data_IF_646542838680
#
_entry.id   IF_646542838680
#
_cell.length_a   1.000
_cell.length_b   1.000
_cell.length_c   1.000
_cell.angle_alpha   90.00
_cell.angle_beta   90.00
_cell.angle_gamma   90.00
#
_symmetry.space_group_name_H-M   'P 1'
#
loop_
_entity.id
_entity.type
_entity.pdbx_description
1 polymer ?
#
# COMPACT_ATOMS: atom_id res chain seq x y z
N UNK A 1 -25.50 11.77 18.23
CA UNK A 1 -23.95 12.04 18.26
C UNK A 1 -23.01 10.75 17.17
N UNK A 2 -22.44 11.41 16.27
CA UNK A 2 -21.87 11.25 14.97
C UNK A 2 -20.56 10.43 16.02
N UNK A 3 -20.48 9.18 15.48
CA UNK A 3 -19.08 8.41 15.93
C UNK A 3 -17.82 8.54 15.27
N UNK A 4 -17.09 8.94 15.44
CA UNK A 4 -15.65 9.21 14.71
C UNK A 4 -15.01 7.74 14.35
N UNK A 5 -14.77 7.55 13.32
CA UNK A 5 -13.82 6.71 12.92
C UNK A 5 -12.12 6.42 13.40
N UNK A 6 -11.69 5.68 13.24
CA UNK A 6 -9.91 5.38 13.49
C UNK A 6 -9.34 4.77 12.34
N UNK A 7 -9.06 5.38 10.98
CA UNK A 7 -8.37 4.77 10.20
C UNK A 7 -7.19 3.99 10.39
N UNK A 8 -6.71 2.76 10.16
CA UNK A 8 -5.49 2.08 10.29
C UNK A 8 -4.71 2.07 9.35
N UNK A 9 -3.79 2.56 9.31
CA UNK A 9 -2.76 2.29 8.25
C UNK A 9 -1.80 1.24 8.23
N UNK A 10 -2.07 0.40 7.50
CA UNK A 10 -1.16 -0.83 7.74
C UNK A 10 0.02 -1.34 6.56
N UNK A 11 1.01 -1.63 7.04
CA UNK A 11 2.30 -1.30 6.35
C UNK A 11 2.65 -3.11 5.64
N UNK A 12 3.49 -3.16 4.80
CA UNK A 12 3.80 -4.09 4.09
C UNK A 12 3.42 -4.56 2.65
N UNK A 13 2.84 -3.90 2.39
CA UNK A 13 1.51 -4.27 0.73
C UNK A 13 2.06 -5.22 0.10
N UNK A 14 3.58 -5.05 -0.32
CA UNK A 14 4.18 -6.07 -1.39
C UNK A 14 4.38 -7.17 -0.39
N UNK A 15 5.08 -6.86 0.59
CA UNK A 15 5.69 -8.08 1.42
C UNK A 15 4.94 -9.66 2.44
N UNK A 16 3.69 -8.46 2.24
CA UNK A 16 2.48 -9.00 3.19
C UNK A 16 1.45 -9.29 2.05
N UNK A 17 1.46 -9.34 1.11
CA UNK A 17 0.23 -9.88 -0.12
C UNK A 17 -0.84 -10.55 0.67
N UNK A 18 0.00 -11.80 0.65
CA UNK A 18 -0.77 -12.69 0.56
C UNK A 18 -1.74 -12.91 1.97
N UNK A 19 -1.21 -12.47 3.08
CA UNK A 19 -1.87 -12.13 4.01
C UNK A 19 -2.95 -11.41 4.13
N UNK A 20 -2.60 -9.80 2.84
CA UNK A 20 -4.02 -9.05 3.27
C UNK A 20 -5.08 -9.47 1.82
N UNK A 21 -4.22 -10.51 1.05
CA UNK A 21 -5.71 -11.06 0.36
C UNK A 21 -6.95 -11.79 0.84
N UNK A 22 -5.88 -12.88 2.27
CA UNK A 22 -6.79 -13.51 2.53
C UNK A 22 -7.48 -12.86 3.99
N UNK A 23 -6.63 -11.74 4.60
CA UNK A 23 -7.54 -10.72 5.42
C UNK A 23 -8.43 -9.90 5.02
N UNK A 24 -8.51 -9.28 4.25
CA UNK A 24 -9.47 -7.97 3.90
C UNK A 24 -10.82 -9.01 3.79
N UNK A 25 -11.08 -10.38 3.01
CA UNK A 25 -12.21 -10.57 2.70
C UNK A 25 -12.69 -10.40 4.32
N UNK A 26 -11.92 -11.46 5.19
CA UNK A 26 -12.62 -11.75 6.28
C UNK A 26 -12.95 -10.46 7.20
N UNK A 27 -12.14 -9.17 7.16
CA UNK A 27 -12.51 -7.92 8.10
C UNK A 27 -14.43 -7.70 7.09
N UNK A 28 -14.50 -7.62 5.96
CA UNK A 28 -15.44 -7.55 5.23
C UNK A 28 -16.28 -7.88 5.97
N UNK A 29 -16.24 -9.18 5.75
CA UNK A 29 -17.50 -10.36 5.80
C UNK A 29 -18.22 -10.71 7.27
N UNK A 30 -17.40 -10.18 8.31
CA UNK A 30 -17.16 -10.63 9.50
C UNK A 30 -17.22 -8.99 10.58
N UNK A 31 -17.41 -8.17 9.88
CA UNK A 31 -17.43 -6.38 10.78
C UNK A 31 -18.03 -6.69 12.45
N UNK A 32 -18.58 -7.70 12.44
CA UNK A 32 -19.44 -7.86 13.77
C UNK A 32 -18.40 -8.02 14.63
N UNK A 33 -17.02 -8.55 14.35
CA UNK A 33 -16.50 -9.15 15.59
C UNK A 33 -15.28 -8.24 15.32
N UNK A 34 -15.12 -6.76 15.05
CA UNK A 34 -14.83 -5.40 14.91
C UNK A 34 -15.34 -4.25 15.46
N UNK A 35 -15.11 -2.92 16.19
CA UNK A 35 -15.65 -1.83 16.34
C UNK A 35 -15.84 -1.37 15.62
N UNK A 36 -17.27 -0.76 15.48
CA UNK A 36 -17.54 0.13 14.56
C UNK A 36 -17.01 1.15 13.98
N UNK A 37 -16.30 1.78 15.38
CA UNK A 37 -15.22 2.69 15.00
C UNK A 37 -13.93 2.83 14.05
N UNK A 38 -13.29 1.15 13.72
CA UNK A 38 -12.32 0.53 13.36
C UNK A 38 -12.59 0.33 12.01
N UNK A 39 -11.53 1.11 11.13
CA UNK A 39 -11.77 1.05 9.80
C UNK A 39 -10.32 1.07 9.33
N UNK A 40 -9.69 0.30 7.95
CA UNK A 40 -8.84 0.39 7.19
C UNK A 40 -8.35 1.37 6.27
N UNK A 41 -7.55 2.65 6.25
CA UNK A 41 -7.27 3.82 5.59
C UNK A 41 -6.48 3.49 4.37
N UNK A 42 -5.73 3.06 4.27
CA UNK A 42 -4.72 2.59 3.55
C UNK A 42 -3.43 0.72 4.08
N UNK A 43 -2.74 0.67 2.83
CA UNK A 43 -2.24 -0.24 3.00
C UNK A 43 -1.07 0.23 1.74
N UNK A 44 0.02 0.55 2.92
CA UNK A 44 1.59 1.05 2.21
C UNK A 44 1.97 0.27 2.14
N UNK A 45 4.20 -0.02 1.25
CA UNK A 45 5.09 -0.34 1.34
C UNK A 45 5.82 0.09 -0.29
N UNK A 46 6.43 -0.79 -0.71
CA UNK A 46 7.27 -0.67 -1.52
C UNK A 46 7.67 -1.79 -1.98
N UNK A 47 8.09 -2.07 -3.16
CA UNK A 47 8.55 -3.53 -4.02
C UNK A 47 10.05 -3.80 -3.05
N UNK A 48 10.21 -4.47 -3.47
CA UNK A 48 11.47 -5.18 -2.88
C UNK A 48 12.93 -4.93 -3.60
N UNK A 49 12.10 -4.59 -5.39
CA UNK A 49 13.47 -3.60 -6.02
C UNK A 49 13.60 -2.20 -5.98
N UNK A 50 12.77 -1.68 -5.32
CA UNK A 50 12.53 0.09 -5.46
C UNK A 50 13.39 0.08 -4.47
N UNK A 51 14.72 1.39 -5.44
CA UNK A 51 15.39 2.31 -4.86
C UNK A 51 14.50 2.89 -3.83
N UNK A 52 13.88 4.01 -4.16
CA UNK A 52 13.38 4.60 -3.23
C UNK A 52 12.75 4.06 -1.87
N UNK A 53 12.15 2.88 -2.10
CA UNK A 53 12.25 2.54 -0.72
C UNK A 53 13.01 2.04 -0.26
N UNK A 54 14.70 1.86 -0.42
CA UNK A 54 15.55 1.23 0.45
C UNK A 54 15.83 -0.35 0.02
N UNK A 55 15.03 -0.90 -0.96
CA UNK A 55 15.63 -2.48 -1.25
C UNK A 55 15.65 -3.02 0.33
N UNK A 56 13.88 -3.40 0.20
CA UNK A 56 13.60 -4.53 1.27
C UNK A 56 13.96 -5.85 0.89
N UNK A 57 14.31 -6.46 1.74
CA UNK A 57 15.10 -7.79 1.34
C UNK A 57 13.64 -8.96 1.24
N UNK A 58 13.71 -9.38 0.19
CA UNK A 58 13.51 -11.17 -0.05
C UNK A 58 12.04 -11.43 -0.18
N UNK A 59 10.78 -10.60 0.53
CA UNK A 59 9.97 -11.11 0.40
C UNK A 59 8.80 -10.04 -0.54
N UNK A 60 7.71 -10.88 -1.08
CA UNK A 60 6.96 -9.92 -2.41
C UNK A 60 7.22 -9.52 -3.15
N UNK A 61 7.47 -10.34 -4.08
CA UNK A 61 7.96 -10.07 -5.43
C UNK A 61 6.38 -10.38 -6.21
N UNK A 62 5.43 -9.53 -5.52
CA UNK A 62 4.73 -9.47 -6.39
C UNK A 62 3.96 -7.89 -7.29
N UNK A 63 3.55 -8.21 -8.48
CA UNK A 63 2.82 -7.36 -9.58
C UNK A 63 2.26 -5.96 -8.89
N UNK A 64 2.74 -5.02 -8.73
CA UNK A 64 2.40 -3.86 -8.17
C UNK A 64 0.42 -3.46 -8.68
N UNK A 65 0.37 -4.17 -9.71
CA UNK A 65 -1.04 -4.52 -10.70
C UNK A 65 -1.92 -4.80 -9.83
N UNK A 66 -1.26 -6.27 -8.95
CA UNK A 66 -2.01 -7.21 -7.83
C UNK A 66 -2.10 -6.14 -6.78
N UNK A 67 -1.25 -5.49 -6.61
CA UNK A 67 -1.87 -4.97 -5.20
C UNK A 67 -2.53 -3.83 -5.19
N UNK A 68 -2.70 -2.97 -6.33
CA UNK A 68 -3.57 -1.78 -6.66
C UNK A 68 -4.90 -2.56 -7.06
N UNK A 69 -5.14 -3.79 -7.28
CA UNK A 69 -6.32 -4.35 -7.89
C UNK A 69 -6.85 -5.08 -6.80
N UNK A 70 -6.38 -5.54 -5.68
CA UNK A 70 -6.11 -5.79 -3.81
C UNK A 70 -7.04 -4.57 -3.47
N UNK A 71 -6.65 -3.70 -3.29
CA UNK A 71 -7.01 -2.24 -2.48
C UNK A 71 -8.05 -1.52 -3.12
N UNK A 72 -7.92 -1.70 -4.73
CA UNK A 72 -9.14 -1.24 -5.28
C UNK A 72 -10.78 -1.64 -5.03
N UNK A 73 -10.21 -3.09 -4.91
CA UNK A 73 -11.19 -3.86 -4.43
C UNK A 73 -12.21 -3.69 -3.22
N UNK A 74 -11.58 -3.12 -2.45
CA UNK A 74 -11.93 -2.70 -1.00
C UNK A 74 -11.99 -1.59 -0.56
N UNK A 75 -11.83 -1.08 -1.68
CA UNK A 75 -11.63 0.66 -1.61
C UNK A 75 -10.89 1.27 -0.43
N UNK A 76 -9.91 0.81 -0.46
CA UNK A 76 -8.62 1.25 0.11
C UNK A 76 -7.44 2.17 -0.64
N UNK A 77 -6.80 2.83 -0.06
CA UNK A 77 -5.83 3.67 -0.75
C UNK A 77 -4.56 2.67 -0.10
N UNK A 78 -3.93 2.89 -1.85
CA UNK A 78 -2.49 2.03 -1.63
C UNK A 78 -1.71 3.18 -1.81
N UNK A 79 -0.55 2.99 -0.27
CA UNK A 79 0.71 3.72 -0.43
C UNK A 79 1.88 3.81 -0.65
N UNK A 80 2.43 4.56 -0.98
CA UNK A 80 4.07 3.64 -1.60
C UNK A 80 5.18 3.92 -0.48
N UNK A 81 6.11 3.65 -0.02
CA UNK A 81 6.88 3.96 0.80
C UNK A 81 8.26 4.39 0.17
N UNK A 82 8.59 5.77 0.50
CA UNK A 82 9.87 6.20 -0.22
C UNK A 82 10.74 6.87 1.02
N UNK A 83 11.31 5.56 1.79
CA UNK A 83 11.95 6.03 3.01
C UNK A 83 13.46 5.62 3.11
N UNK A 84 14.16 5.54 2.31
CA UNK A 84 15.95 5.70 1.64
C UNK A 84 16.20 6.57 2.03
N UNK A 85 16.85 6.80 3.09
CA UNK A 85 17.76 8.16 3.53
C UNK A 85 19.12 8.11 2.72
N UNK A 86 19.45 7.49 2.29
CA UNK A 86 20.48 7.02 1.25
C UNK A 86 20.72 7.64 -0.01
N UNK A 87 19.24 7.74 -0.77
CA UNK A 87 18.95 8.29 -2.11
C UNK A 87 19.87 9.73 -2.46
N UNK A 88 20.40 9.87 -3.67
CA UNK A 88 20.66 10.94 -4.34
C UNK A 88 19.90 11.75 -5.41
N UNK A 89 20.91 12.65 -6.05
CA UNK A 89 20.00 13.20 -6.71
C UNK A 89 19.77 12.87 -7.80
N UNK A 90 20.68 11.58 -8.66
CA UNK A 90 20.69 10.80 -9.45
C UNK A 90 19.69 9.42 -9.35
N UNK A 91 19.12 9.20 -8.18
CA UNK A 91 17.96 7.94 -8.24
C UNK A 91 16.87 9.16 -8.60
N UNK A 92 16.56 10.03 -8.66
CA UNK A 92 15.17 10.87 -8.72
C UNK A 92 15.11 10.42 -10.52
N UNK A 93 16.00 10.31 -11.12
CA UNK A 93 15.22 9.70 -12.53
C UNK A 93 15.46 8.56 -12.59
N UNK A 94 15.37 7.74 -11.66
CA UNK A 94 15.10 6.15 -11.77
C UNK A 94 13.73 5.85 -12.63
N UNK A 95 13.80 5.21 -13.64
CA UNK A 95 12.46 4.93 -14.29
C UNK A 95 11.83 4.14 -13.72
N UNK A 96 12.23 2.78 -13.02
CA UNK A 96 11.25 2.26 -12.58
C UNK A 96 10.32 2.69 -11.30
N UNK A 97 11.33 3.02 -10.77
CA UNK A 97 10.45 4.09 -9.47
C UNK A 97 9.34 4.83 -9.87
N UNK A 98 9.78 5.97 -11.08
CA UNK A 98 9.28 6.93 -11.87
C UNK A 98 7.80 5.75 -12.40
N UNK A 99 7.83 4.62 -13.25
CA UNK A 99 7.11 4.08 -13.68
C UNK A 99 6.33 3.69 -12.47
N UNK A 100 6.44 3.20 -11.41
CA UNK A 100 5.88 2.89 -10.36
C UNK A 100 4.98 3.98 -9.64
N UNK A 101 5.57 4.90 -9.55
CA UNK A 101 4.57 5.85 -9.23
C UNK A 101 3.43 6.69 -9.87
N UNK A 102 3.78 6.63 -11.54
CA UNK A 102 2.87 6.65 -12.20
C UNK A 102 1.79 5.90 -12.70
N UNK A 103 2.26 4.43 -12.62
CA UNK A 103 0.73 3.46 -12.38
C UNK A 103 -0.06 3.53 -11.08
N UNK A 104 0.36 3.75 -10.29
CA UNK A 104 -0.04 3.84 -8.97
C UNK A 104 -1.18 5.58 -8.80
N UNK A 105 -0.80 6.20 -9.58
CA UNK A 105 -1.47 7.63 -10.07
C UNK A 105 -2.49 6.90 -10.90
N UNK A 106 -2.47 6.57 -12.08
CA UNK A 106 -3.37 6.19 -13.02
C UNK A 106 -4.20 4.63 -12.86
N UNK A 107 -3.81 3.95 -11.63
CA UNK A 107 -4.80 2.48 -11.29
C UNK A 107 -5.15 2.71 -10.22
N UNK A 108 -5.10 3.78 -9.29
CA UNK A 108 -5.84 3.96 -8.23
C UNK A 108 -7.14 4.85 -7.99
N UNK A 109 -7.89 4.25 -7.97
CA UNK A 109 -9.60 4.90 -7.89
C UNK A 109 -9.87 5.66 -6.11
N UNK A 110 -8.98 4.92 -5.13
CA UNK A 110 -9.16 5.68 -4.01
C UNK A 110 -7.96 6.53 -3.66
N UNK A 111 -7.57 7.67 -3.12
CA UNK A 111 -6.68 8.56 -3.53
C UNK A 111 -5.34 7.82 -3.06
N UNK A 112 -4.46 7.87 -3.97
CA UNK A 112 -2.99 7.05 -3.66
C UNK A 112 -2.23 7.96 -3.36
N UNK A 113 -1.10 7.76 -2.87
CA UNK A 113 -0.02 8.59 -2.24
C UNK A 113 1.10 8.14 -1.61
N UNK A 114 2.41 8.91 -1.50
CA UNK A 114 3.23 8.55 -1.09
C UNK A 114 3.86 8.98 0.37
N UNK A 115 4.24 7.92 1.16
CA UNK A 115 4.90 7.92 3.09
C UNK A 115 6.12 7.52 2.77
N UNK A 116 7.15 8.98 2.84
CA UNK A 116 8.62 9.73 3.17
C UNK A 116 9.19 9.40 4.43
#
# INVERSE_FOLDING_TARGET
>A
MKQEKAYYHLPGSFEFYELYREFLPLFRAHREYFYDWCDIGSIYGAPADCVWGGGRAGFGEHDPKEVLALTREYGISARLTFSNSLLREEHLSDKKCNALCALFERENQVQSGVIV
#
